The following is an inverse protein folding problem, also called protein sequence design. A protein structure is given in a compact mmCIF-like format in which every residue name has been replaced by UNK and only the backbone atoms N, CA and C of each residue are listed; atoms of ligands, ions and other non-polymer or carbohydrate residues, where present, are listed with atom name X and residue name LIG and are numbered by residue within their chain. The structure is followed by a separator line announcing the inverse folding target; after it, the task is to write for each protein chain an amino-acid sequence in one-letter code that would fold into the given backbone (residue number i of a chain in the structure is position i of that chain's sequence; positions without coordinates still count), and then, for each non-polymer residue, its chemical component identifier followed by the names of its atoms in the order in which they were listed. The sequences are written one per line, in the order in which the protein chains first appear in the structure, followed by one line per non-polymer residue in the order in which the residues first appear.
data_IF_771892311325
#
_entry.id   IF_771892311325
#
_cell.length_a   1.000
_cell.length_b   1.000
_cell.length_c   1.000
_cell.angle_alpha   90.00
_cell.angle_beta   90.00
_cell.angle_gamma   90.00
#
_symmetry.space_group_name_H-M   'P 1'
#
loop_
_entity.id
_entity.type
_entity.pdbx_description
1 polymer ?
#
# COMPACT_ATOMS: atom_id res chain seq x y z
N UNK A 1 19.90 -4.52 0.68
CA UNK A 1 18.38 -3.83 1.03
C UNK A 1 18.34 -2.65 1.53
N UNK A 2 17.80 -1.58 0.90
CA UNK A 2 17.04 -0.20 1.76
C UNK A 2 16.71 -0.32 3.20
N UNK A 3 17.38 0.59 4.15
CA UNK A 3 16.73 0.38 5.66
C UNK A 3 15.47 1.37 5.51
N UNK A 4 14.41 0.37 5.62
CA UNK A 4 13.04 1.52 5.52
C UNK A 4 12.21 0.76 6.57
N UNK A 5 11.16 2.10 6.99
CA UNK A 5 10.37 1.63 8.04
C UNK A 5 9.28 0.40 7.53
N UNK A 6 8.65 -0.35 8.14
CA UNK A 6 7.34 -1.35 7.94
C UNK A 6 6.28 -0.62 7.20
N UNK A 7 5.94 0.92 7.51
CA UNK A 7 5.12 1.45 6.58
C UNK A 7 5.21 1.54 5.14
N UNK A 8 6.79 2.16 5.06
CA UNK A 8 6.94 2.12 3.47
C UNK A 8 7.45 0.62 2.77
N UNK A 9 7.82 -0.49 3.70
CA UNK A 9 7.89 -1.92 2.93
C UNK A 9 6.51 -2.22 2.39
N UNK A 10 5.63 -2.03 2.89
CA UNK A 10 4.12 -2.47 2.75
C UNK A 10 3.55 -1.47 1.90
N UNK A 11 3.79 -0.07 1.72
CA UNK A 11 3.31 0.77 0.58
C UNK A 11 3.77 0.37 -0.55
N UNK A 12 5.13 0.33 -0.57
CA UNK A 12 6.23 -0.46 -1.71
C UNK A 12 5.23 -1.58 -2.21
N UNK A 13 5.39 -2.77 -1.63
CA UNK A 13 4.71 -4.07 -1.84
C UNK A 13 3.19 -3.63 -2.61
N UNK A 14 2.43 -2.74 -1.98
CA UNK A 14 1.31 -3.12 -2.68
C UNK A 14 1.39 -1.78 -4.11
N UNK A 15 1.93 -0.96 -4.12
CA UNK A 15 1.83 -0.13 -5.34
C UNK A 15 2.99 -0.93 -6.24
N UNK A 16 3.70 -2.08 -6.09
CA UNK A 16 4.34 -2.98 -6.96
C UNK A 16 3.17 -3.74 -8.01
N UNK A 17 2.23 -4.44 -7.13
CA UNK A 17 1.46 -5.85 -6.92
C UNK A 17 0.09 -5.28 -7.69
N UNK A 18 -0.19 -3.87 -7.38
CA UNK A 18 -1.16 -3.38 -7.90
C UNK A 18 -0.77 -2.65 -9.17
N UNK A 19 0.35 -2.06 -10.00
CA UNK A 19 1.00 -2.00 -10.94
C UNK A 19 1.31 -3.80 -11.58
N UNK A 20 1.71 -4.56 -11.31
CA UNK A 20 1.63 -5.72 -11.95
C UNK A 20 0.02 -6.16 -12.25
N UNK A 21 -0.54 -6.61 -11.53
CA UNK A 21 -2.00 -7.57 -11.47
C UNK A 21 -3.33 -6.55 -11.68
N UNK A 22 -3.61 -6.02 -12.43
CA UNK A 22 -5.10 -5.18 -12.36
C UNK A 22 -6.29 -6.21 -11.48
N UNK A 23 -6.62 -7.08 -11.38
CA UNK A 23 -7.55 -7.90 -10.39
C UNK A 23 -6.54 -7.22 -9.01
N UNK A 24 -5.71 -6.95 -8.30
CA UNK A 24 -5.09 -6.40 -7.47
C UNK A 24 -5.74 -5.29 -6.87
N UNK A 25 -6.87 -4.96 -5.84
CA UNK A 25 -7.17 -3.63 -5.55
C UNK A 25 -7.37 -3.75 -3.91
N UNK A 26 -7.54 -2.43 -3.51
CA UNK A 26 -7.70 -1.93 -1.67
C UNK A 26 -9.01 -1.94 -1.54
N UNK A 27 -9.14 -2.45 -0.80
CA UNK A 27 -10.75 -2.36 0.29
C UNK A 27 -10.97 -2.38 1.60
N UNK A 28 -10.95 -1.33 2.23
CA UNK A 28 -11.84 -0.87 3.74
C UNK A 28 -11.77 0.31 3.73
N UNK A 29 -12.07 0.53 5.72
CA UNK A 29 -12.16 2.16 5.74
C UNK A 29 -11.50 2.93 5.74
N UNK A 30 -11.76 4.34 5.02
CA UNK A 30 -10.65 5.26 4.78
C UNK A 30 -9.34 5.12 3.99
N UNK A 31 -9.42 4.17 2.97
CA UNK A 31 -8.11 3.72 2.28
C UNK A 31 -8.01 4.11 1.17
N UNK A 32 -9.27 5.23 0.53
CA UNK A 32 -8.33 5.90 -0.42
C UNK A 32 -7.75 6.98 -0.06
N UNK A 33 -8.86 8.63 -0.13
CA UNK A 33 -8.45 9.90 0.45
C UNK A 33 -7.76 9.74 1.57
N UNK A 34 -7.45 8.98 2.35
CA UNK A 34 -7.00 9.15 3.88
C UNK A 34 -5.93 8.16 3.77
N UNK A 35 -5.42 7.09 2.84
CA UNK A 35 -4.18 6.27 2.89
C UNK A 35 -4.67 5.14 4.49
N UNK A 36 -5.48 5.08 4.54
CA UNK A 36 -6.30 4.37 5.94
C UNK A 36 -5.40 5.19 7.08
N UNK A 37 -5.37 4.30 8.58
CA UNK A 37 -5.30 5.00 9.45
C UNK A 37 -3.36 5.47 9.65
N UNK A 38 -2.98 4.36 9.46
CA UNK A 38 -1.70 4.46 9.39
C UNK A 38 -0.86 4.57 8.37
N UNK A 39 -1.45 5.17 7.15
CA UNK A 39 -0.73 5.52 5.80
C UNK A 39 0.18 5.01 4.98
N UNK A 40 -0.63 3.32 4.93
CA UNK A 40 -0.11 2.19 4.78
C UNK A 40 0.02 2.50 2.66
N UNK A 41 -1.75 2.32 2.26
CA UNK A 41 -2.15 2.39 1.27
C UNK A 41 -2.18 3.77 0.57
#
# INVERSE_FOLDING_TARGET
MPIITYREALRQAMDEEMERDEKVFIMGEEVAEYNGAYKVT
#
